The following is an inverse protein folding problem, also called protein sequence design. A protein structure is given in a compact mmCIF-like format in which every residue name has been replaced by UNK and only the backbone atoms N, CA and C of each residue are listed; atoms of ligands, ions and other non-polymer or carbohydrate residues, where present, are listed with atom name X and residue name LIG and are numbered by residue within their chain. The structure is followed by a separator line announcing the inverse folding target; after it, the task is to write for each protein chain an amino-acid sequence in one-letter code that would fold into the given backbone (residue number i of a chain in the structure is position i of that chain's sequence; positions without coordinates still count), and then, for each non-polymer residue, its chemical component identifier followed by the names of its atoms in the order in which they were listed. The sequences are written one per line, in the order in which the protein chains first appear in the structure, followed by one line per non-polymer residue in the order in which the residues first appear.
data_IF_685055342678
#
_entry.id   IF_685055342678
#
_cell.length_a   1.000
_cell.length_b   1.000
_cell.length_c   1.000
_cell.angle_alpha   90.00
_cell.angle_beta   90.00
_cell.angle_gamma   90.00
#
_symmetry.space_group_name_H-M   'P 1'
#
loop_
_entity.id
_entity.type
_entity.pdbx_description
1 polymer ?
#
# COMPACT_ATOMS: atom_id res chain seq x y z
N UNK A 1 -14.22 2.38 32.57
CA UNK A 1 -14.42 1.56 31.24
C UNK A 1 -13.89 0.22 31.73
N UNK A 2 -14.17 -0.68 31.41
CA UNK A 2 -13.44 -1.90 31.07
C UNK A 2 -13.24 -2.06 29.82
N UNK A 3 -11.78 -1.88 29.74
CA UNK A 3 -10.73 -1.86 28.96
C UNK A 3 -10.93 -3.50 28.42
N UNK A 4 -11.44 -3.80 26.97
CA UNK A 4 -11.96 -5.22 27.10
C UNK A 4 -10.18 -6.14 26.61
N UNK A 5 -10.82 -7.61 27.08
CA UNK A 5 -9.37 -8.44 27.55
C UNK A 5 -8.44 -8.48 25.70
N UNK A 6 -9.07 -8.25 24.68
CA UNK A 6 -8.08 -7.74 23.80
C UNK A 6 -7.09 -6.49 23.73
N UNK A 7 -8.14 -5.64 24.09
CA UNK A 7 -7.34 -4.43 24.44
C UNK A 7 -5.90 -4.60 25.70
N UNK A 8 -6.17 -5.44 26.65
CA UNK A 8 -5.21 -5.37 27.67
C UNK A 8 -4.14 -6.50 27.18
N UNK A 9 -4.51 -7.28 25.93
CA UNK A 9 -2.89 -7.65 25.67
C UNK A 9 -2.60 -6.89 24.78
N UNK A 10 -3.30 -6.38 23.84
CA UNK A 10 -2.25 -5.06 22.78
C UNK A 10 -1.63 -4.03 23.58
N UNK A 11 -1.87 -3.68 24.86
CA UNK A 11 -0.85 -2.73 25.65
C UNK A 11 -0.51 -3.48 25.99
N UNK A 12 -0.28 -4.90 26.02
CA UNK A 12 0.57 -5.40 27.01
C UNK A 12 2.20 -5.70 26.14
N UNK A 13 1.43 -6.27 24.85
CA UNK A 13 2.29 -6.27 23.31
C UNK A 13 3.23 -5.10 22.83
N UNK A 14 2.66 -3.70 23.24
CA UNK A 14 3.01 -2.70 23.16
C UNK A 14 3.95 -2.50 24.24
N UNK A 15 4.24 -2.80 25.18
CA UNK A 15 4.86 -2.40 26.35
C UNK A 15 6.16 -3.13 26.45
N UNK A 16 5.96 -4.55 26.21
CA UNK A 16 7.17 -5.02 25.66
C UNK A 16 8.10 -5.24 24.54
N UNK A 17 7.18 -4.63 23.15
CA UNK A 17 7.79 -4.09 21.81
C UNK A 17 8.80 -3.04 22.18
N UNK A 18 9.13 -1.95 23.16
CA UNK A 18 9.82 -1.25 22.90
C UNK A 18 9.70 0.01 22.13
N UNK A 19 8.63 -0.26 21.22
CA UNK A 19 8.03 0.68 19.98
C UNK A 19 6.22 1.12 20.04
N UNK A 20 5.66 1.59 18.73
CA UNK A 20 4.56 1.62 18.71
C UNK A 20 3.69 0.59 18.41
N UNK A 21 2.10 0.07 18.77
CA UNK A 21 1.70 -0.68 18.08
C UNK A 21 0.21 -0.03 17.00
N UNK A 22 -0.06 0.10 16.21
CA UNK A 22 -1.08 0.25 15.98
C UNK A 22 -2.01 -1.00 15.56
N UNK A 23 -3.53 -1.17 15.59
CA UNK A 23 -4.49 -2.25 15.32
C UNK A 23 -5.57 -1.69 14.49
N UNK A 24 -6.11 -2.37 13.79
CA UNK A 24 -7.72 -2.37 13.08
C UNK A 24 -8.07 -3.57 12.71
N UNK A 25 -8.67 -4.07 13.28
CA UNK A 25 -9.66 -5.34 12.98
C UNK A 25 -11.44 -5.14 12.79
N UNK A 26 -11.73 -5.48 11.35
CA UNK A 26 -12.87 -5.11 11.16
C UNK A 26 -13.63 -6.90 11.30
N UNK A 27 -14.69 -7.19 11.74
CA UNK A 27 -15.13 -8.37 11.55
C UNK A 27 -16.35 -7.81 10.72
N UNK A 28 -16.34 -8.41 8.98
CA UNK A 28 -16.92 -8.25 8.59
C UNK A 28 -18.42 -8.74 8.09
N UNK A 29 -18.62 -9.89 9.01
CA UNK A 29 -20.14 -10.47 9.36
C UNK A 29 -20.92 -9.36 10.24
N UNK A 30 -20.45 -8.41 11.19
CA UNK A 30 -21.15 -7.69 11.61
C UNK A 30 -20.74 -6.40 11.89
N UNK A 31 -19.90 -6.25 11.12
CA UNK A 31 -18.89 -4.32 11.25
C UNK A 31 -18.39 -4.51 12.37
N UNK A 32 -18.31 -4.93 13.25
CA UNK A 32 -17.33 -5.13 14.79
C UNK A 32 -16.71 -4.66 14.76
N UNK A 33 -15.52 -3.98 15.48
CA UNK A 33 -14.43 -3.51 15.13
C UNK A 33 -13.67 -3.51 16.83
N UNK A 34 -12.38 -3.67 16.55
CA UNK A 34 -11.15 -3.60 17.70
C UNK A 34 -10.28 -2.76 17.44
N UNK A 35 -10.16 -1.73 17.99
CA UNK A 35 -9.07 -0.52 17.47
C UNK A 35 -7.75 -0.24 18.32
N UNK A 36 -6.52 -0.04 18.41
CA UNK A 36 -6.00 0.26 19.55
C UNK A 36 -4.77 1.55 18.53
N UNK A 37 -4.71 2.09 19.47
CA UNK A 37 -3.99 3.39 18.25
C UNK A 37 -4.86 3.83 16.69
N UNK A 38 -5.80 3.38 16.49
CA UNK A 38 -6.83 2.78 14.91
C UNK A 38 -6.74 4.31 14.61
N UNK A 39 -6.46 5.72 14.95
CA UNK A 39 -6.25 6.69 14.38
C UNK A 39 -5.24 7.49 14.62
N UNK A 40 -3.99 6.70 15.25
CA UNK A 40 -2.79 7.53 14.72
C UNK A 40 -2.00 7.00 14.10
N UNK A 41 -1.14 7.96 13.29
CA UNK A 41 -0.03 7.57 12.07
C UNK A 41 1.34 6.86 12.12
N UNK A 42 1.45 5.44 11.21
CA UNK A 42 2.31 4.96 11.44
C UNK A 42 2.75 5.12 9.88
N UNK A 43 4.31 4.76 9.67
CA UNK A 43 4.83 4.73 7.98
C UNK A 43 4.62 3.59 7.25
N UNK A 44 3.91 3.58 6.29
CA UNK A 44 3.19 2.21 5.86
C UNK A 44 4.46 1.37 5.25
N UNK A 45 5.71 1.67 4.51
CA UNK A 45 6.51 1.01 4.16
C UNK A 45 6.07 0.39 2.52
N UNK A 46 6.53 -0.90 2.37
CA UNK A 46 5.63 -1.59 1.49
C UNK A 46 4.11 -2.00 1.55
N UNK A 47 3.34 -1.86 3.16
CA UNK A 47 1.62 -1.75 2.62
C UNK A 47 1.53 -0.70 1.88
N UNK A 48 2.18 0.54 1.32
CA UNK A 48 1.81 1.34 0.17
C UNK A 48 1.38 0.63 -1.02
N UNK A 49 2.19 -0.32 -1.47
CA UNK A 49 2.17 -1.14 -2.46
C UNK A 49 1.04 -1.29 -3.10
N UNK A 50 -0.18 -1.79 -2.38
CA UNK A 50 -1.35 -2.29 -2.16
C UNK A 50 -1.85 -1.25 -3.22
N UNK A 51 -2.28 0.07 -2.71
CA UNK A 51 -2.52 1.07 -3.35
C UNK A 51 -2.21 1.32 -4.64
N UNK A 52 -0.75 1.34 -4.65
CA UNK A 52 -0.42 1.70 -5.80
C UNK A 52 -0.79 0.71 -6.98
N UNK A 53 -0.35 -0.29 -7.26
CA UNK A 53 -1.42 -1.73 -7.32
C UNK A 53 -2.93 -1.62 -7.96
N UNK A 54 -3.39 -1.85 -7.06
CA UNK A 54 -4.96 -1.26 -7.11
C UNK A 54 -4.81 -0.02 -8.12
N UNK A 55 -5.10 1.28 -7.85
CA UNK A 55 -4.71 2.08 -8.87
C UNK A 55 -4.66 1.65 -10.15
N UNK A 56 -3.75 1.00 -10.59
CA UNK A 56 -3.28 0.29 -11.94
C UNK A 56 -4.29 -0.19 -12.43
N UNK A 57 -5.06 -1.06 -11.57
CA UNK A 57 -5.50 -2.04 -11.70
C UNK A 57 -7.20 -1.23 -12.09
N UNK A 58 -7.46 0.11 -11.34
CA UNK A 58 -8.68 0.74 -11.46
C UNK A 58 -8.70 1.72 -12.95
N UNK A 59 -7.29 1.82 -13.26
CA UNK A 59 -6.86 2.42 -14.79
C UNK A 59 -7.28 1.34 -15.89
N UNK A 60 -7.50 0.02 -15.76
CA UNK A 60 -7.84 -0.92 -16.39
C UNK A 60 -8.26 -0.79 -17.09
N UNK A 61 -9.38 -1.04 -15.86
CA UNK A 61 -11.06 -0.80 -16.02
C UNK A 61 -11.45 0.08 -17.42
N UNK A 62 -11.12 1.39 -17.62
CA UNK A 62 -11.18 1.84 -18.88
C UNK A 62 -9.91 1.64 -19.96
N UNK A 63 -9.25 1.28 -19.99
CA UNK A 63 -8.06 0.95 -20.54
C UNK A 63 -7.49 -0.35 -20.82
N UNK A 64 -8.26 -0.91 -21.95
CA UNK A 64 -8.42 -2.56 -21.57
C UNK A 64 -6.86 -3.12 -22.02
N UNK A 65 -5.80 -2.23 -22.49
CA UNK A 65 -4.50 -3.39 -22.74
C UNK A 65 -3.96 -2.72 -21.72
N UNK A 66 -4.49 -1.81 -20.66
CA UNK A 66 -2.76 -0.79 -19.93
C UNK A 66 -1.95 -2.42 -19.05
N UNK A 67 -2.65 -3.14 -18.54
CA UNK A 67 -2.13 -4.36 -18.36
C UNK A 67 -1.05 -5.07 -18.52
N UNK A 68 -1.15 -5.09 -19.97
CA UNK A 68 -0.15 -5.85 -21.05
C UNK A 68 0.80 -4.64 -21.61
N UNK A 69 0.76 -3.45 -21.01
CA UNK A 69 1.35 -2.30 -21.84
C UNK A 69 3.13 -2.98 -21.38
N UNK A 70 4.04 -2.92 -21.64
CA UNK A 70 5.45 -3.19 -21.45
C UNK A 70 5.65 -2.07 -21.14
N UNK A 71 6.83 -2.52 -20.18
CA UNK A 71 7.87 -1.21 -19.45
C UNK A 71 9.25 -2.34 -19.70
N UNK A 72 9.90 -1.23 -19.88
CA UNK A 72 11.40 -0.89 -19.66
C UNK A 72 11.99 -0.92 -18.61
N UNK A 73 13.24 -2.41 -18.67
CA UNK A 73 14.05 -1.71 -17.45
C UNK A 73 14.94 -1.75 -17.74
N UNK A 74 15.26 -0.63 -16.93
CA UNK A 74 17.12 -0.30 -17.21
C UNK A 74 18.03 -0.65 -16.34
N UNK A 75 19.26 -0.55 -16.10
CA UNK A 75 20.08 -0.72 -15.28
C UNK A 75 19.92 0.29 -14.04
N UNK A 76 19.75 1.67 -14.39
CA UNK A 76 19.48 2.51 -13.71
C UNK A 76 18.48 2.85 -12.72
N UNK A 77 17.54 2.21 -13.42
CA UNK A 77 15.71 1.62 -12.37
C UNK A 77 16.06 0.59 -11.33
N UNK A 78 16.78 0.44 -11.22
CA UNK A 78 17.05 -0.77 -9.77
C UNK A 78 17.78 -0.05 -8.65
N UNK A 79 16.81 0.03 -7.51
CA UNK A 79 17.33 0.03 -5.84
C UNK A 79 17.71 -1.02 -5.35
N UNK A 80 17.33 -0.50 -4.21
CA UNK A 80 17.92 -1.53 -2.89
C UNK A 80 17.63 -3.10 -2.46
N UNK A 81 16.48 -3.00 -3.31
CA UNK A 81 15.34 -4.36 -3.50
C UNK A 81 14.46 -5.34 -4.74
N UNK A 82 15.34 -5.54 -5.33
CA UNK A 82 14.22 -6.07 -6.49
C UNK A 82 14.90 -7.48 -7.34
N UNK A 83 13.71 -8.33 -6.61
CA UNK A 83 14.15 -9.60 -6.66
C UNK A 83 13.62 -10.21 -7.70
N UNK A 84 13.01 -9.67 -8.78
CA UNK A 84 12.14 -9.87 -9.94
C UNK A 84 13.00 -8.96 -10.83
N UNK A 85 12.59 -7.46 -10.72
CA UNK A 85 12.95 -6.68 -11.75
C UNK A 85 14.33 -7.08 -12.41
N UNK A 86 15.15 -7.25 -11.36
CA UNK A 86 16.64 -7.31 -11.59
C UNK A 86 16.93 -8.30 -13.14
N UNK A 87 16.01 -9.48 -13.01
CA UNK A 87 16.10 -10.17 -14.03
C UNK A 87 15.68 -10.01 -15.41
N UNK A 88 15.08 -9.16 -15.28
CA UNK A 88 14.70 -8.26 -16.85
C UNK A 88 15.35 -7.01 -17.03
N UNK A 89 16.47 -6.80 -16.40
CA UNK A 89 17.26 -5.67 -17.16
C UNK A 89 17.58 -5.48 -18.67
N UNK A 90 17.64 -4.49 -19.27
CA UNK A 90 17.84 -3.83 -20.54
C UNK A 90 16.34 -5.18 -21.52
N UNK A 91 15.54 -5.42 -20.98
CA UNK A 91 14.10 -6.23 -21.52
C UNK A 91 12.77 -5.66 -20.70
N UNK A 92 11.65 -5.99 -20.85
CA UNK A 92 10.35 -5.43 -20.46
C UNK A 92 9.47 -6.28 -19.25
N UNK A 93 8.97 -5.91 -18.68
CA UNK A 93 8.19 -6.43 -17.70
C UNK A 93 6.43 -5.87 -17.97
N UNK A 94 5.66 -6.32 -18.18
CA UNK A 94 3.99 -5.98 -17.96
C UNK A 94 3.50 -5.14 -16.37
N UNK A 95 2.91 -4.26 -16.98
CA UNK A 95 2.34 -3.40 -15.66
C UNK A 95 1.56 -4.67 -14.58
N UNK A 96 0.83 -5.55 -15.40
CA UNK A 96 0.30 -6.55 -14.56
C UNK A 96 1.80 -7.53 -13.75
N UNK A 97 2.84 -7.80 -14.33
CA UNK A 97 3.67 -8.10 -13.98
C UNK A 97 4.33 -7.32 -12.86
N UNK A 98 4.73 -6.59 -13.24
CA UNK A 98 5.30 -5.44 -12.50
C UNK A 98 4.44 -5.76 -10.78
N UNK A 99 3.12 -5.25 -11.15
CA UNK A 99 2.13 -5.32 -9.82
C UNK A 99 2.03 -6.73 -9.15
N UNK A 100 2.26 -7.70 -9.70
CA UNK A 100 2.84 -9.17 -9.00
C UNK A 100 4.06 -9.10 -8.19
N UNK A 101 5.25 -8.54 -8.92
CA UNK A 101 6.43 -8.59 -8.09
C UNK A 101 6.15 -7.52 -7.04
N UNK A 102 5.65 -6.01 -7.06
CA UNK A 102 5.53 -5.30 -6.18
C UNK A 102 4.65 -5.96 -5.02
N UNK A 103 3.64 -6.82 -4.93
CA UNK A 103 2.94 -7.47 -4.05
C UNK A 103 3.19 -8.79 -3.79
N UNK A 104 4.27 -9.73 -4.48
CA UNK A 104 4.06 -10.78 -4.10
C UNK A 104 5.62 -10.75 -3.31
N UNK A 105 6.63 -10.00 -4.16
CA UNK A 105 7.85 -9.94 -3.71
C UNK A 105 8.62 -8.99 -2.87
N UNK A 106 7.79 -7.73 -2.41
CA UNK A 106 8.21 -6.56 -2.20
C UNK A 106 9.24 -5.72 -3.42
N UNK A 107 8.83 -5.95 -4.37
CA UNK A 107 10.26 -5.12 -5.44
C UNK A 107 9.73 -3.96 -5.40
N UNK A 108 11.12 -2.93 -5.06
CA UNK A 108 11.35 -2.01 -5.42
C UNK A 108 11.08 -0.93 -6.58
N UNK A 109 11.99 -1.67 -7.38
CA UNK A 109 11.85 -1.36 -9.11
C UNK A 109 10.08 -1.26 -9.58
N UNK A 110 9.92 -2.46 -9.26
CA UNK A 110 8.61 -2.55 -9.60
C UNK A 110 7.80 -1.79 -9.07
N UNK A 111 7.62 -1.35 -7.65
CA UNK A 111 6.56 -0.19 -7.12
C UNK A 111 7.32 1.30 -7.42
N UNK A 112 8.11 1.75 -7.81
CA UNK A 112 8.94 2.55 -8.82
C UNK A 112 8.09 2.60 -10.01
N UNK A 113 8.02 1.83 -11.08
CA UNK A 113 7.41 1.32 -12.62
C UNK A 113 5.86 1.87 -12.19
N UNK A 114 5.41 1.58 -11.12
CA UNK A 114 3.91 1.98 -10.97
C UNK A 114 3.66 2.88 -10.67
N UNK A 115 4.54 3.58 -9.50
CA UNK A 115 4.51 5.14 -9.57
C UNK A 115 4.48 5.90 -10.80
N UNK A 116 5.83 5.65 -11.22
CA UNK A 116 5.61 6.49 -12.78
C UNK A 116 4.57 6.40 -13.42
N UNK A 117 3.92 5.12 -13.82
CA UNK A 117 2.61 4.86 -14.82
C UNK A 117 1.52 5.75 -13.84
N UNK A 118 1.56 6.07 -13.24
CA UNK A 118 0.42 6.45 -12.05
C UNK A 118 0.96 8.33 -12.11
N UNK A 119 2.01 8.58 -12.44
CA UNK A 119 2.41 10.46 -12.83
C UNK A 119 2.69 10.20 -11.33
N UNK A 120 3.55 9.88 -10.55
CA UNK A 120 4.29 10.02 -9.17
C UNK A 120 3.51 9.82 -7.74
N UNK A 121 4.13 10.30 -6.65
CA UNK A 121 3.38 9.25 -5.24
C UNK A 121 2.21 10.44 -5.19
N UNK A 122 1.86 11.87 -5.69
CA UNK A 122 0.59 12.21 -6.00
C UNK A 122 -0.19 11.76 -6.59
N UNK A 123 -0.06 10.75 -7.57
CA UNK A 123 -1.07 10.06 -8.23
C UNK A 123 -2.00 8.70 -7.38
N UNK A 124 -1.05 8.13 -6.64
CA UNK A 124 -1.27 7.41 -5.74
C UNK A 124 -1.89 7.67 -4.87
N UNK A 125 -2.19 8.68 -4.11
CA UNK A 125 -2.28 9.64 -2.71
C UNK A 125 -3.86 9.95 -3.83
N UNK A 126 -3.96 10.28 -5.33
CA UNK A 126 -5.30 11.10 -5.58
C UNK A 126 -5.85 9.82 -5.65
N UNK A 127 -5.26 8.43 -5.98
CA UNK A 127 -6.38 7.63 -6.06
C UNK A 127 -6.91 6.84 -4.76
N UNK A 128 -6.21 7.00 -3.55
CA UNK A 128 -6.75 7.03 -2.38
C UNK A 128 -7.68 7.85 -2.13
N UNK A 129 -7.61 8.89 -2.21
CA UNK A 129 -8.93 10.19 -2.54
C UNK A 129 -10.21 9.69 -3.00
N UNK A 130 -10.23 9.07 -4.72
CA UNK A 130 -11.42 8.87 -5.01
C UNK A 130 -11.97 7.71 -4.66
N UNK A 131 -11.39 6.78 -4.01
CA UNK A 131 -11.89 5.74 -3.20
C UNK A 131 -12.12 6.15 -1.29
N UNK A 132 -12.52 6.83 -1.58
CA UNK A 132 -12.74 7.78 0.42
C UNK A 132 -11.71 7.74 1.12
N UNK A 133 -10.57 7.20 0.52
CA UNK A 133 -9.17 7.12 2.02
C UNK A 133 -8.72 8.96 2.32
N UNK A 134 -9.38 9.56 2.66
CA UNK A 134 -8.63 10.72 3.34
C UNK A 134 -7.51 10.94 4.12
N UNK A 135 -6.93 9.95 4.75
CA UNK A 135 -5.82 9.34 6.02
C UNK A 135 -4.55 9.31 4.47
N UNK A 136 -4.28 8.39 3.79
CA UNK A 136 -3.84 7.81 3.13
C UNK A 136 -2.47 8.76 2.35
N UNK A 137 -1.77 9.17 2.49
CA UNK A 137 -0.29 9.61 2.10
C UNK A 137 0.85 9.53 1.13
N UNK A 138 0.77 9.33 -0.06
CA UNK A 138 2.72 8.77 -0.51
C UNK A 138 3.41 9.85 -1.00
N UNK A 139 4.28 10.32 -0.15
CA UNK A 139 5.28 11.77 -0.63
C UNK A 139 6.31 11.33 -1.39
N UNK A 140 6.75 10.08 -1.18
CA UNK A 140 8.06 9.72 -2.06
C UNK A 140 7.98 8.66 -3.08
N UNK A 141 9.14 7.75 -3.38
CA UNK A 141 9.11 6.64 -3.78
C UNK A 141 10.52 5.52 -3.07
N UNK A 142 10.54 4.53 -3.53
CA UNK A 142 11.08 3.55 -2.88
C UNK A 142 12.57 4.22 -3.52
N UNK A 143 13.63 4.04 -2.69
CA UNK A 143 13.92 3.47 -1.35
C UNK A 143 13.50 4.00 0.16
N UNK A 144 13.44 5.96 -0.27
CA UNK A 144 13.39 7.35 0.35
C UNK A 144 11.79 7.03 1.43
N UNK A 145 10.58 6.33 0.74
CA UNK A 145 9.03 6.47 1.35
C UNK A 145 9.59 5.25 2.81
N UNK A 146 10.94 4.34 3.23
CA UNK A 146 11.24 3.49 3.92
C UNK A 146 11.88 4.15 5.29
N UNK A 147 12.12 5.71 5.20
CA UNK A 147 12.62 5.95 6.43
C UNK A 147 12.41 6.13 7.97
N UNK A 148 10.67 6.15 8.19
CA UNK A 148 9.96 6.51 9.11
C UNK A 148 10.29 7.00 10.52
N UNK A 149 10.87 8.09 10.10
CA UNK A 149 11.43 8.81 10.84
C UNK A 149 10.57 9.52 11.88
N UNK A 150 10.63 9.18 13.20
CA UNK A 150 9.46 9.53 13.98
C UNK A 150 8.99 10.52 14.10
N UNK A 151 7.42 11.08 13.77
CA UNK A 151 6.97 12.32 13.61
C UNK A 151 6.42 13.11 12.31
N UNK A 152 7.59 11.95 10.96
CA UNK A 152 7.39 12.72 9.92
C UNK A 152 6.32 11.99 9.30
N UNK A 153 5.05 13.01 8.95
CA UNK A 153 3.70 12.83 8.35
C UNK A 153 3.77 12.23 7.28
N UNK A 154 5.25 11.88 6.45
CA UNK A 154 5.10 11.64 4.97
C UNK A 154 5.09 9.72 4.77
N UNK A 155 4.54 9.29 3.92
CA UNK A 155 4.27 8.47 3.46
C UNK A 155 3.67 7.43 4.74
N UNK A 156 2.40 8.34 5.65
CA UNK A 156 1.98 7.57 6.49
C UNK A 156 0.49 7.21 6.53
N UNK A 157 -0.33 6.58 7.19
CA UNK A 157 -1.53 6.40 6.91
C UNK A 157 -1.98 5.59 8.77
N UNK A 158 -3.35 5.84 8.71
CA UNK A 158 -3.43 5.24 10.48
C UNK A 158 -4.03 3.89 9.51
N UNK A 159 -4.02 2.85 10.97
CA UNK A 159 -4.69 1.78 11.02
C UNK A 159 -5.80 1.34 10.60
N UNK A 160 -6.99 2.31 11.26
CA UNK A 160 -8.40 1.78 10.58
C UNK A 160 -8.45 2.89 9.30
N UNK A 161 -7.83 3.77 8.80
CA UNK A 161 -7.79 4.49 6.94
C UNK A 161 -7.68 2.87 6.35
N UNK A 162 -6.03 2.37 6.67
CA UNK A 162 -6.29 1.20 6.10
C UNK A 162 -6.77 0.05 6.01
N UNK A 163 -7.60 -0.15 7.21
CA UNK A 163 -8.77 -1.63 7.12
C UNK A 163 -9.76 -1.40 6.07
N UNK A 164 -9.65 0.23 6.72
CA UNK A 164 -10.77 0.56 5.78
C UNK A 164 -10.78 0.64 3.87
N UNK A 165 -9.69 1.12 3.66
CA UNK A 165 -9.35 0.60 2.45
C UNK A 165 -9.16 -0.32 2.16
N UNK A 166 -8.67 -1.32 2.46
CA UNK A 166 -8.34 -2.80 2.38
C UNK A 166 -9.42 -3.33 2.12
N UNK A 167 -10.87 -3.17 3.10
CA UNK A 167 -12.37 -3.50 2.48
C UNK A 167 -13.03 -3.29 1.56
N UNK A 168 -12.83 -1.73 1.45
CA UNK A 168 -13.13 -1.40 0.26
C UNK A 168 -12.62 -1.77 -1.53
N UNK A 169 -11.74 -2.48 -1.10
CA UNK A 169 -10.80 -2.94 -2.41
C UNK A 169 -10.73 -4.28 -3.08
N UNK A 170 -11.22 -5.05 -1.82
CA UNK A 170 -11.18 -6.69 -1.41
C UNK A 170 -12.80 -7.57 -1.66
N UNK A 171 -13.25 -5.86 -1.01
CA UNK A 171 -15.07 -7.08 -0.73
C UNK A 171 -15.87 -5.76 -0.67
N UNK A 172 -15.48 -4.46 -0.74
CA UNK A 172 -16.59 -3.58 -1.89
C UNK A 172 -16.41 -3.30 -3.18
N UNK A 173 -17.16 -1.81 -3.16
CA UNK A 173 -16.81 -1.67 -4.79
C UNK A 173 -15.94 -0.37 -5.59
N UNK A 174 -14.76 -0.11 -4.58
CA UNK A 174 -13.57 0.33 -5.27
C UNK A 174 -12.78 0.05 -6.34
N UNK A 175 -12.91 -1.36 -7.03
CA UNK A 175 -12.43 -1.81 -8.28
C UNK A 175 -13.89 -2.55 -8.53
N UNK A 176 -13.79 -2.46 -9.78
CA UNK A 176 -14.75 -3.23 -11.29
C UNK A 176 -14.90 -4.57 -10.92
N UNK A 177 -15.72 -5.24 -10.94
CA UNK A 177 -16.32 -6.93 -10.98
C UNK A 177 -14.56 -7.21 -11.53
N UNK A 178 -14.22 -8.73 -11.71
CA UNK A 178 -13.54 -8.99 -12.35
C UNK A 178 -13.17 -9.40 -13.94
N UNK A 179 -12.10 -8.82 -14.18
CA UNK A 179 -12.05 -8.57 -15.76
C UNK A 179 -11.87 -9.95 -16.41
#
# INVERSE_FOLDING_TARGET
AQTSAVQQKLAALEKSSGGRLGVALIDTADNTQVLYRGDERFPMCSTSKVMAAAAVLKQSETQKQLLNQPVEIKPADLVNYNPIAEKHVNGTMTLAELSAAALQYSDNTAMNKLIAQLGGPGGVTAFARAIGDETFRLDRTEPTLNTAIPGDPRDTTTPRAMAQTLRQLTLGHALGETQ
#
